data_IF_600271484153
#
_entry.id   IF_600271484153
#
_cell.length_a   1.000
_cell.length_b   1.000
_cell.length_c   1.000
_cell.angle_alpha   90.00
_cell.angle_beta   90.00
_cell.angle_gamma   90.00
#
_symmetry.space_group_name_H-M   'P 1'
#
loop_
_entity.id
_entity.type
_entity.pdbx_description
1 polymer ?
#
# COMPACT_ATOMS: atom_id res chain seq x y z
N UNK A 1 -18.43 -1.59 -14.99
CA UNK A 1 -17.31 -2.37 -14.25
C UNK A 1 -18.20 -3.06 -13.29
N UNK A 2 -19.44 -3.96 -13.60
CA UNK A 2 -19.53 -5.22 -12.32
C UNK A 2 -18.90 -6.67 -12.83
N UNK A 3 -17.08 -6.76 -12.20
CA UNK A 3 -16.74 -7.54 -12.34
C UNK A 3 -16.96 -8.90 -12.10
N UNK A 4 -17.90 -9.79 -12.00
CA UNK A 4 -18.07 -11.04 -11.50
C UNK A 4 -17.08 -12.12 -11.43
N UNK A 5 -16.18 -11.82 -12.30
CA UNK A 5 -14.94 -12.95 -12.47
C UNK A 5 -13.57 -11.90 -12.45
N UNK A 6 -12.90 -11.86 -11.67
CA UNK A 6 -11.30 -10.85 -12.05
C UNK A 6 -10.97 -11.28 -12.67
N UNK A 7 -10.77 -12.67 -12.82
CA UNK A 7 -9.57 -13.31 -13.87
C UNK A 7 -9.70 -12.39 -15.27
N UNK A 8 -10.77 -12.04 -15.86
CA UNK A 8 -11.36 -11.28 -17.21
C UNK A 8 -11.07 -10.08 -17.06
N UNK A 9 -10.75 -9.29 -16.12
CA UNK A 9 -10.83 -8.33 -16.12
C UNK A 9 -9.46 -7.67 -17.13
N UNK A 10 -9.41 -6.09 -17.32
CA UNK A 10 -7.86 -5.73 -17.66
C UNK A 10 -8.02 -6.32 -19.36
N UNK A 11 -8.45 -7.64 -19.48
CA UNK A 11 -7.94 -8.16 -20.18
C UNK A 11 -8.08 -7.06 -21.92
N UNK A 12 -7.44 -6.97 -22.97
CA UNK A 12 -7.67 -6.17 -24.10
C UNK A 12 -8.89 -6.20 -25.04
N UNK A 13 -8.98 -7.53 -25.40
CA UNK A 13 -10.65 -8.04 -25.52
C UNK A 13 -11.46 -7.37 -24.94
N UNK A 14 -11.64 -7.66 -23.63
CA UNK A 14 -12.54 -7.30 -22.77
C UNK A 14 -13.01 -5.60 -23.06
N UNK A 15 -11.48 -5.22 -22.78
CA UNK A 15 -10.97 -3.63 -22.97
C UNK A 15 -11.41 -2.65 -24.22
N UNK A 16 -11.52 -4.00 -25.37
CA UNK A 16 -11.43 -3.13 -26.39
C UNK A 16 -13.41 -3.72 -27.05
N UNK A 17 -14.20 -4.36 -26.29
CA UNK A 17 -15.48 -4.50 -26.30
C UNK A 17 -16.16 -2.97 -25.58
N UNK A 18 -15.98 -3.28 -24.39
CA UNK A 18 -15.81 -2.06 -23.57
C UNK A 18 -15.78 0.07 -24.48
N UNK A 19 -14.76 -0.05 -25.49
CA UNK A 19 -14.26 0.90 -25.75
C UNK A 19 -15.44 1.41 -27.18
N UNK A 20 -15.18 0.16 -28.26
CA UNK A 20 -16.07 0.62 -29.47
C UNK A 20 -17.69 -0.47 -29.41
N UNK A 21 -17.78 -1.28 -28.14
CA UNK A 21 -19.20 -2.20 -28.28
C UNK A 21 -18.65 -3.94 -28.57
N UNK A 22 -19.21 -4.62 -28.03
CA UNK A 22 -19.26 -5.96 -28.55
C UNK A 22 -18.94 -6.18 -29.95
N UNK A 23 -19.67 -5.84 -30.57
CA UNK A 23 -19.08 -6.54 -32.36
C UNK A 23 -18.29 -5.82 -32.73
N UNK A 24 -17.40 -4.90 -32.00
CA UNK A 24 -16.66 -4.05 -32.61
C UNK A 24 -15.05 -4.62 -31.55
N UNK A 25 -14.90 -5.29 -31.10
CA UNK A 25 -14.24 -5.94 -30.09
C UNK A 25 -12.77 -5.81 -30.61
N UNK A 26 -12.39 -6.62 -32.08
CA UNK A 26 -10.99 -6.55 -32.39
C UNK A 26 -11.08 -5.24 -32.86
N UNK A 27 -11.37 -4.31 -33.01
CA UNK A 27 -11.09 -2.86 -33.54
C UNK A 27 -10.28 -2.39 -32.18
N UNK A 28 -11.51 -2.01 -31.25
CA UNK A 28 -11.12 -1.82 -30.22
C UNK A 28 -9.94 -2.10 -29.27
N UNK A 29 -9.45 -3.30 -29.27
CA UNK A 29 -8.24 -4.52 -29.11
C UNK A 29 -7.21 -3.99 -29.65
N UNK A 30 -7.03 -3.52 -31.07
CA UNK A 30 -6.35 -2.80 -32.03
C UNK A 30 -5.96 -1.26 -31.33
N UNK A 31 -6.61 -0.61 -31.24
CA UNK A 31 -6.68 0.67 -30.93
C UNK A 31 -6.20 0.80 -29.50
N UNK A 32 -6.52 -0.38 -28.03
CA UNK A 32 -5.66 -0.34 -27.39
C UNK A 32 -4.06 -0.88 -27.46
N UNK A 33 -4.05 -1.44 -28.29
CA UNK A 33 -2.77 -2.28 -28.19
C UNK A 33 -1.88 -1.66 -29.28
N UNK A 34 -2.77 -0.93 -30.07
CA UNK A 34 -1.29 0.24 -30.54
C UNK A 34 -1.24 1.61 -29.50
N UNK A 35 -2.01 2.04 -28.63
CA UNK A 35 -1.74 2.98 -27.72
C UNK A 35 -0.49 2.61 -26.34
N UNK A 36 -0.71 0.85 -26.10
CA UNK A 36 0.36 0.60 -25.34
C UNK A 36 1.75 0.24 -26.10
N UNK A 37 2.08 0.26 -27.43
CA UNK A 37 2.65 -0.33 -28.37
C UNK A 37 3.84 0.91 -28.53
N UNK A 38 2.55 2.02 -28.27
CA UNK A 38 3.56 3.96 -29.09
C UNK A 38 4.47 4.27 -28.38
N UNK A 39 5.69 4.34 -29.18
CA UNK A 39 6.72 5.01 -28.93
C UNK A 39 6.73 6.61 -28.23
N UNK A 40 5.85 7.27 -28.61
CA UNK A 40 5.13 8.49 -28.28
C UNK A 40 5.02 8.95 -26.76
N UNK A 41 4.78 8.05 -25.67
CA UNK A 41 4.53 8.01 -24.56
C UNK A 41 5.39 6.87 -23.75
N UNK A 42 5.37 6.94 -22.58
CA UNK A 42 5.84 6.04 -21.53
C UNK A 42 5.48 5.67 -20.08
N UNK A 43 4.88 4.99 -19.32
CA UNK A 43 4.43 4.89 -17.99
C UNK A 43 5.00 6.17 -17.27
N UNK A 44 6.30 6.74 -17.07
CA UNK A 44 6.77 7.38 -16.43
C UNK A 44 5.87 8.50 -16.72
N UNK A 45 5.54 9.02 -17.82
CA UNK A 45 4.37 10.05 -17.57
C UNK A 45 3.61 10.36 -16.62
N UNK A 46 2.61 9.40 -16.73
CA UNK A 46 1.38 9.07 -15.14
C UNK A 46 2.22 9.29 -13.91
N UNK A 47 3.49 8.16 -13.75
CA UNK A 47 4.04 8.53 -12.83
C UNK A 47 4.49 10.08 -12.49
N UNK A 48 4.97 10.49 -13.21
CA UNK A 48 5.47 11.77 -12.73
C UNK A 48 3.63 12.95 -12.21
N UNK A 49 2.57 13.03 -13.40
CA UNK A 49 1.76 13.18 -13.01
C UNK A 49 1.34 13.14 -11.47
N UNK A 50 1.17 11.27 -11.32
CA UNK A 50 1.14 10.84 -9.42
C UNK A 50 1.88 11.66 -8.44
N UNK A 51 3.04 12.04 -8.43
CA UNK A 51 4.22 12.29 -8.19
C UNK A 51 4.04 13.58 -7.25
N UNK A 52 3.63 14.65 -8.95
CA UNK A 52 3.14 16.14 -8.39
C UNK A 52 2.05 16.11 -7.75
N UNK A 53 0.89 15.26 -7.88
CA UNK A 53 0.14 15.42 -7.01
C UNK A 53 0.04 15.07 -5.24
N UNK A 54 1.05 14.24 -5.15
CA UNK A 54 1.26 13.93 -4.12
C UNK A 54 2.02 14.93 -3.62
N UNK A 55 3.15 15.32 -4.11
CA UNK A 55 3.69 16.74 -3.92
C UNK A 55 3.20 18.22 -3.57
N UNK A 56 1.63 18.49 -4.11
CA UNK A 56 1.08 19.47 -4.06
C UNK A 56 0.44 18.85 -2.61
N UNK A 57 -0.26 17.63 -2.44
CA UNK A 57 -0.71 17.32 -1.63
C UNK A 57 0.25 17.31 0.07
N UNK A 58 1.45 16.99 -0.11
CA UNK A 58 2.53 17.15 1.02
C UNK A 58 2.71 18.21 1.57
N UNK A 59 2.82 19.25 0.52
CA UNK A 59 2.94 20.80 1.10
C UNK A 59 1.93 21.21 1.44
N UNK A 60 0.26 21.27 1.35
CA UNK A 60 -0.82 21.08 1.92
C UNK A 60 -0.80 20.50 3.35
N UNK A 61 -0.28 19.69 3.72
CA UNK A 61 -0.04 19.53 5.04
C UNK A 61 0.56 19.35 6.18
N UNK A 62 1.89 19.99 5.45
CA UNK A 62 3.18 21.14 5.78
C UNK A 62 2.55 21.91 6.17
N UNK A 63 1.94 23.05 5.48
CA UNK A 63 1.38 24.03 5.75
C UNK A 63 0.41 24.29 6.63
N UNK A 64 -0.03 22.93 7.22
CA UNK A 64 -1.41 22.91 7.88
C UNK A 64 -0.53 22.45 8.99
N UNK A 65 0.58 22.26 9.37
CA UNK A 65 1.18 21.40 10.24
C UNK A 65 1.15 20.32 10.73
N UNK A 66 0.71 20.00 9.69
CA UNK A 66 0.21 18.04 10.15
C UNK A 66 1.68 17.48 9.63
N UNK A 67 1.74 16.56 10.47
CA UNK A 67 2.38 14.88 10.34
C UNK A 67 2.13 14.21 8.83
N UNK A 68 2.96 14.43 8.47
CA UNK A 68 3.18 14.04 7.03
C UNK A 68 4.07 12.59 6.92
N UNK A 69 3.46 11.84 6.14
CA UNK A 69 3.82 10.26 6.45
C UNK A 69 3.83 9.47 5.36
N UNK A 70 4.78 8.63 4.65
CA UNK A 70 5.24 8.10 3.47
C UNK A 70 5.09 6.68 3.99
N UNK A 71 3.91 5.82 3.58
CA UNK A 71 4.15 4.37 4.03
C UNK A 71 4.39 3.42 2.82
N UNK A 72 5.46 2.99 3.01
CA UNK A 72 6.13 1.34 2.17
C UNK A 72 5.68 0.24 2.41
N UNK A 73 5.61 -0.75 1.51
CA UNK A 73 5.72 -1.88 1.28
C UNK A 73 5.05 -2.71 -0.10
N UNK A 74 5.66 -3.61 -0.12
CA UNK A 74 5.90 -4.39 -1.26
C UNK A 74 4.76 -5.30 -1.27
N UNK A 75 4.79 -5.87 -2.95
CA UNK A 75 3.48 -6.55 -2.97
C UNK A 75 4.08 -7.45 -4.38
N UNK A 76 3.53 -8.62 -4.50
CA UNK A 76 3.91 -9.34 -6.28
C UNK A 76 2.52 -9.31 -7.13
N UNK A 77 2.43 -9.42 -8.21
CA UNK A 77 1.50 -10.01 -9.28
C UNK A 77 2.09 -11.25 -9.87
N UNK A 78 1.20 -12.45 -9.37
CA UNK A 78 1.68 -14.08 -9.37
C UNK A 78 0.97 -14.03 -11.22
N UNK A 79 1.66 -14.55 -11.88
CA UNK A 79 1.24 -15.20 -13.55
C UNK A 79 1.31 -16.45 -13.66
N UNK A 80 1.02 -16.89 -13.03
CA UNK A 80 1.26 -18.44 -13.07
C UNK A 80 0.72 -19.20 -14.31
N UNK A 81 0.06 -18.51 -15.47
CA UNK A 81 0.21 -18.83 -16.70
C UNK A 81 0.83 -18.32 -17.78
N UNK A 82 1.64 -18.09 -17.18
CA UNK A 82 2.92 -17.71 -18.60
C UNK A 82 4.41 -17.97 -17.90
N UNK A 83 5.30 -18.78 -18.56
CA UNK A 83 6.91 -18.97 -18.57
C UNK A 83 7.19 -17.90 -19.11
N UNK A 84 6.69 -17.35 -20.19
CA UNK A 84 6.92 -16.69 -21.83
C UNK A 84 6.90 -15.03 -21.78
N UNK A 85 6.58 -14.50 -21.04
CA UNK A 85 6.03 -13.00 -20.95
C UNK A 85 7.33 -12.47 -20.46
N UNK A 86 7.41 -11.34 -20.68
CA UNK A 86 8.91 -10.78 -20.17
C UNK A 86 8.62 -10.35 -18.97
N UNK A 87 9.50 -9.66 -18.18
CA UNK A 87 10.49 -9.64 -16.72
C UNK A 87 9.88 -10.43 -15.86
N UNK A 88 9.52 -12.13 -16.19
CA UNK A 88 8.70 -12.62 -15.17
C UNK A 88 10.06 -13.20 -14.20
N UNK A 89 9.98 -12.76 -12.73
CA UNK A 89 10.74 -13.43 -12.02
C UNK A 89 10.01 -14.58 -11.04
N UNK A 90 10.30 -15.04 -9.85
CA UNK A 90 9.88 -16.61 -9.13
C UNK A 90 8.90 -15.71 -7.83
N UNK A 91 8.09 -15.46 -7.73
CA UNK A 91 7.21 -14.96 -6.95
C UNK A 91 6.86 -15.81 -5.89
N UNK A 92 6.66 -15.81 -4.35
CA UNK A 92 5.78 -16.59 -3.46
C UNK A 92 4.39 -16.24 -3.53
N UNK A 93 3.88 -17.65 -3.97
CA UNK A 93 2.69 -17.03 -4.25
C UNK A 93 1.74 -17.50 -2.68
N UNK A 94 1.01 -16.21 -2.73
CA UNK A 94 0.25 -16.00 -1.46
C UNK A 94 -1.16 -17.31 -1.65
N UNK A 95 -1.99 -17.51 -2.86
CA UNK A 95 -2.75 -18.37 -3.21
C UNK A 95 -2.20 -19.55 -2.37
N UNK A 96 -1.19 -20.02 -3.35
CA UNK A 96 -0.50 -21.43 -2.58
C UNK A 96 -0.62 -21.55 -0.80
N UNK A 97 0.15 -20.38 -0.62
CA UNK A 97 0.30 -20.31 0.94
C UNK A 97 -1.41 -20.81 1.35
N UNK A 98 -2.08 -19.70 0.84
CA UNK A 98 -3.55 -20.11 1.80
C UNK A 98 -4.28 -20.68 1.57
N UNK A 99 -4.08 -21.90 0.39
CA UNK A 99 -4.81 -23.14 -0.01
C UNK A 99 -3.74 -24.19 1.13
N UNK A 100 -2.59 -24.48 1.80
CA UNK A 100 -1.83 -25.05 2.16
C UNK A 100 -1.94 -24.81 3.79
N UNK A 101 -2.70 -23.93 4.18
CA UNK A 101 -3.15 -23.17 5.59
C UNK A 101 -4.32 -23.51 6.47
N UNK A 102 -4.08 -24.48 7.19
CA UNK A 102 -4.88 -25.82 8.32
C UNK A 102 -5.98 -24.21 8.41
N UNK A 103 -7.16 -25.29 8.52
CA UNK A 103 -7.81 -24.82 8.90
C UNK A 103 -8.35 -25.34 10.38
N UNK A 104 -8.87 -24.91 11.26
CA UNK A 104 -9.83 -25.24 12.46
C UNK A 104 -10.55 -26.96 12.14
N UNK A 105 -10.31 -27.52 13.03
CA UNK A 105 -11.12 -29.14 12.22
C UNK A 105 -10.24 -29.77 11.34
N UNK A 106 -9.13 -29.04 10.43
CA UNK A 106 -8.87 -30.44 9.74
C UNK A 106 -7.15 -30.86 10.34
N UNK A 107 -7.00 -31.77 10.26
CA UNK A 107 -5.73 -32.24 11.06
C UNK A 107 -3.97 -32.68 10.16
N UNK A 108 -3.83 -32.56 9.35
CA UNK A 108 -2.96 -32.83 8.25
C UNK A 108 -3.02 -31.45 7.01
N UNK A 109 -2.32 -30.72 7.31
CA UNK A 109 -1.67 -29.71 6.02
C UNK A 109 -1.05 -30.54 4.54
N UNK A 110 -0.98 -30.07 3.78
CA UNK A 110 0.11 -30.34 2.89
C UNK A 110 1.09 -29.80 3.24
N UNK A 111 2.22 -30.25 3.89
CA UNK A 111 3.36 -29.50 3.79
C UNK A 111 4.44 -28.99 2.84
N UNK A 112 6.03 -29.02 2.96
CA UNK A 112 6.93 -28.83 2.32
C UNK A 112 7.29 -27.21 1.95
N UNK A 113 8.19 -26.63 1.29
CA UNK A 113 8.42 -25.49 0.80
C UNK A 113 7.53 -24.60 0.48
N UNK A 114 7.74 -23.44 0.80
CA UNK A 114 7.00 -22.65 -0.06
C UNK A 114 6.63 -22.53 -1.86
N UNK A 115 5.43 -22.55 -2.25
CA UNK A 115 5.64 -22.77 -3.19
C UNK A 115 5.95 -21.15 -4.35
N UNK A 116 6.52 -21.10 -5.23
CA UNK A 116 6.80 -20.01 -6.31
C UNK A 116 6.28 -20.37 -7.16
N UNK A 117 5.75 -19.46 -8.01
CA UNK A 117 4.99 -19.00 -9.53
C UNK A 117 5.47 -18.05 -10.26
N UNK A 118 5.79 -17.80 -11.42
CA UNK A 118 6.10 -16.94 -12.37
C UNK A 118 5.17 -15.64 -11.88
N UNK A 119 5.95 -14.28 -11.62
CA UNK A 119 5.54 -13.23 -11.64
C UNK A 119 6.40 -11.96 -11.62
N UNK A 120 6.19 -10.90 -10.82
CA UNK A 120 7.03 -9.78 -10.70
C UNK A 120 6.65 -9.20 -9.13
N UNK A 121 7.58 -8.22 -8.81
CA UNK A 121 7.72 -7.74 -7.73
C UNK A 121 7.00 -6.16 -7.97
N UNK A 122 6.04 -5.71 -6.92
CA UNK A 122 5.78 -4.35 -6.64
C UNK A 122 5.65 -3.23 -5.45
N UNK A 123 6.76 -2.75 -5.77
CA UNK A 123 7.07 -1.70 -4.02
C UNK A 123 6.28 -0.77 -4.99
N UNK A 124 5.38 0.06 -3.31
CA UNK A 124 4.65 1.06 -3.51
C UNK A 124 4.88 2.05 -1.81
N UNK A 125 4.37 3.22 -2.32
CA UNK A 125 4.93 4.61 -1.24
C UNK A 125 3.94 4.91 -1.45
N UNK A 126 2.78 5.11 -0.72
CA UNK A 126 1.64 5.83 -0.42
C UNK A 126 1.88 7.17 0.53
N UNK A 127 1.72 8.31 0.21
CA UNK A 127 1.77 9.54 1.31
C UNK A 127 0.40 9.70 1.70
N UNK A 128 0.44 10.06 3.34
CA UNK A 128 -0.57 10.21 3.70
C UNK A 128 -0.40 11.14 5.17
N UNK A 129 -1.44 11.77 5.49
CA UNK A 129 -1.51 12.65 7.12
C UNK A 129 -2.02 11.62 7.78
N UNK A 130 -1.99 11.79 9.03
CA UNK A 130 -2.32 10.54 10.58
C UNK A 130 -3.98 10.35 10.40
N UNK A 131 -4.61 11.66 9.50
CA UNK A 131 -5.81 11.57 10.00
C UNK A 131 -6.63 11.63 8.04
N UNK A 132 -5.95 12.07 7.72
CA UNK A 132 -6.36 12.45 5.97
C UNK A 132 -6.22 10.73 5.16
N UNK A 133 -6.70 10.79 3.87
CA UNK A 133 -6.94 9.71 2.96
C UNK A 133 -5.44 9.44 2.50
N UNK A 134 -5.07 8.42 1.70
CA UNK A 134 -3.58 8.28 1.18
C UNK A 134 -3.82 8.94 0.10
N UNK A 135 -2.63 8.80 -0.81
CA UNK A 135 -2.36 9.04 -2.29
C UNK A 135 -1.27 8.30 -2.76
N UNK A 136 -1.13 8.16 -4.04
CA UNK A 136 -0.14 7.55 -4.39
C UNK A 136 1.08 8.45 -4.78
N UNK A 137 1.99 8.09 -4.05
CA UNK A 137 3.42 8.79 -4.06
C UNK A 137 4.35 7.94 -5.54
N UNK A 138 4.55 6.83 -5.29
CA UNK A 138 5.14 5.94 -5.76
C UNK A 138 4.69 4.35 -6.47
N UNK A 139 4.53 3.83 -7.65
CA UNK A 139 4.14 2.33 -7.96
C UNK A 139 5.37 2.02 -8.51
N UNK A 140 6.00 0.88 -8.32
CA UNK A 140 7.13 0.44 -9.62
C UNK A 140 6.70 -0.86 -9.36
N UNK A 141 6.55 -1.53 -10.71
CA UNK A 141 6.66 -2.96 -11.08
C UNK A 141 8.11 -3.01 -11.49
N UNK A 142 8.94 -4.66 -10.76
CA UNK A 142 10.24 -4.77 -11.29
C UNK A 142 10.66 -6.08 -10.83
N UNK A 143 11.60 -7.04 -12.25
CA UNK A 143 11.76 -7.87 -11.58
C UNK A 143 13.01 -8.65 -11.35
N UNK A 144 13.44 -9.67 -10.27
CA UNK A 144 14.65 -10.01 -10.15
C UNK A 144 15.68 -10.72 -11.41
N UNK A 145 15.19 -10.84 -12.21
CA UNK A 145 15.55 -11.82 -12.62
C UNK A 145 15.36 -11.17 -14.58
N UNK A 146 16.33 -11.88 -15.18
CA UNK A 146 16.57 -11.50 -16.46
C UNK A 146 17.22 -9.97 -17.04
N UNK A 147 16.58 -9.18 -18.62
CA UNK A 147 17.06 -8.28 -19.21
C UNK A 147 16.64 -6.57 -17.98
N UNK A 148 15.19 -6.80 -17.83
CA UNK A 148 14.70 -5.86 -16.37
C UNK A 148 15.17 -6.07 -15.01
N UNK A 149 16.22 -7.09 -14.71
CA UNK A 149 16.27 -7.09 -13.52
C UNK A 149 16.45 -5.91 -12.89
N UNK A 150 16.31 -5.76 -11.62
CA UNK A 150 16.97 -4.71 -10.48
C UNK A 150 16.72 -5.75 -8.95
N UNK A 151 17.96 -4.95 -8.43
CA UNK A 151 18.62 -5.47 -7.00
C UNK A 151 17.29 -4.11 -6.17
N UNK A 152 16.78 -5.63 -5.08
CA UNK A 152 15.56 -4.72 -4.48
C UNK A 152 16.29 -3.98 -3.59
N UNK A 153 17.61 -4.16 -2.82
CA UNK A 153 17.91 -2.88 -2.31
C UNK A 153 18.46 -1.53 -3.15
N UNK A 154 18.48 -2.11 -3.81
CA UNK A 154 19.56 -0.55 -4.93
C UNK A 154 17.67 -0.27 -5.13
N UNK A 155 16.83 -0.42 -5.75
CA UNK A 155 15.84 0.35 -6.15
C UNK A 155 15.24 0.98 -4.79
N UNK A 156 14.86 0.20 -3.76
CA UNK A 156 14.49 0.70 -2.31
C UNK A 156 15.33 2.00 -2.20
N UNK A 157 16.51 2.04 -2.36
CA UNK A 157 17.58 3.14 -1.75
C UNK A 157 16.91 4.47 -2.92
N UNK A 158 17.11 4.34 -4.18
CA UNK A 158 16.40 4.92 -5.22
C UNK A 158 15.38 5.65 -5.30
N UNK A 159 14.31 4.69 -4.95
CA UNK A 159 12.87 5.29 -4.34
C UNK A 159 13.08 6.40 -2.97
N UNK A 160 14.14 5.55 -2.10
CA UNK A 160 14.19 6.55 -1.12
C UNK A 160 14.47 8.00 -1.36
N UNK A 161 15.86 7.90 -2.03
CA UNK A 161 16.23 9.26 -2.66
C UNK A 161 15.01 10.53 -3.39
N UNK A 162 14.39 9.83 -4.66
CA UNK A 162 13.37 10.12 -5.27
C UNK A 162 12.24 10.51 -4.13
N UNK A 163 12.01 9.91 -2.94
CA UNK A 163 10.97 10.76 -2.01
C UNK A 163 11.90 11.80 -1.41
N UNK A 164 12.96 11.99 -1.27
CA UNK A 164 13.67 13.18 -0.38
C UNK A 164 13.57 14.13 -1.47
N UNK A 165 14.31 13.71 -2.56
CA UNK A 165 14.14 14.69 -3.39
C UNK A 165 12.68 15.75 -3.89
N UNK A 166 11.97 14.61 -3.66
CA UNK A 166 10.24 14.81 -4.10
C UNK A 166 9.51 15.76 -2.46
N UNK A 167 9.63 15.24 -1.83
CA UNK A 167 9.30 15.85 -0.64
C UNK A 167 9.61 16.58 0.24
N UNK A 168 11.58 16.52 0.53
CA UNK A 168 12.34 16.73 1.48
C UNK A 168 12.37 15.85 2.81
N UNK A 169 13.02 16.15 3.54
CA UNK A 169 13.30 14.98 5.09
C UNK A 169 12.45 15.18 6.04
N UNK A 170 11.41 16.13 6.08
CA UNK A 170 10.56 16.16 6.90
C UNK A 170 9.60 15.38 7.60
N UNK A 171 9.16 14.17 6.63
CA UNK A 171 8.00 13.61 5.79
C UNK A 171 8.44 11.99 7.06
N UNK A 172 7.75 11.69 7.63
CA UNK A 172 8.35 10.00 8.50
C UNK A 172 8.21 8.88 7.33
N UNK A 173 8.77 8.03 7.31
CA UNK A 173 9.15 6.85 6.39
C UNK A 173 8.72 5.83 7.45
N UNK A 174 7.61 5.07 6.43
CA UNK A 174 6.58 4.30 8.04
C UNK A 174 7.21 3.09 7.01
N UNK A 175 7.65 2.12 7.62
CA UNK A 175 8.47 0.67 7.16
C UNK A 175 7.55 -0.87 8.16
N UNK A 176 7.66 -1.49 7.81
CA UNK A 176 7.17 -3.15 8.32
C UNK A 176 8.28 -3.99 8.62
N UNK A 177 8.27 -4.95 9.46
CA UNK A 177 9.49 -6.07 10.49
C UNK A 177 10.59 -6.54 8.89
N UNK A 178 9.81 -6.33 7.45
CA UNK A 178 10.42 -6.98 6.81
C UNK A 178 11.75 -5.91 6.15
N UNK A 179 11.74 -4.58 6.43
CA UNK A 179 12.64 -3.80 6.33
C UNK A 179 13.82 -3.85 7.60
N UNK A 180 13.48 -4.22 8.31
CA UNK A 180 14.02 -3.81 10.21
C UNK A 180 15.96 -5.08 9.71
N UNK A 181 16.86 -4.23 9.35
CA UNK A 181 18.05 -4.95 9.36
C UNK A 181 19.18 -3.75 9.66
N UNK A 182 20.11 -4.09 9.52
CA UNK A 182 21.41 -3.14 9.52
C UNK A 182 21.61 -2.28 8.44
N UNK A 183 21.43 -2.61 7.55
CA UNK A 183 21.83 -2.19 5.98
C UNK A 183 20.94 -1.40 5.60
N UNK A 184 19.60 -1.26 5.93
CA UNK A 184 18.26 -0.47 5.69
C UNK A 184 18.16 0.35 6.68
N UNK A 185 18.32 0.35 8.12
CA UNK A 185 18.87 0.92 8.96
C UNK A 185 19.96 2.20 8.77
N UNK A 186 20.90 1.64 8.62
CA UNK A 186 21.83 2.68 8.14
C UNK A 186 21.66 3.67 7.01
N UNK A 187 20.95 3.50 5.61
CA UNK A 187 20.52 4.35 4.71
C UNK A 187 19.58 5.40 5.28
N UNK A 188 18.61 4.72 6.15
CA UNK A 188 17.69 5.93 6.75
C UNK A 188 18.00 6.70 7.52
N UNK A 189 19.42 6.35 8.57
CA UNK A 189 20.30 7.40 8.88
C UNK A 189 21.35 8.31 8.50
N UNK A 190 21.83 7.60 7.42
CA UNK A 190 23.15 8.51 6.81
C UNK A 190 22.10 9.36 6.10
N UNK A 191 20.85 9.33 5.32
CA UNK A 191 20.21 10.08 4.79
C UNK A 191 19.53 11.04 5.47
N UNK A 192 19.33 10.93 7.18
CA UNK A 192 18.71 11.75 7.75
C UNK A 192 16.99 12.27 7.65
N UNK A 193 16.87 11.06 7.64
CA UNK A 193 15.03 11.06 7.24
C UNK A 193 14.52 10.75 8.55
N UNK A 194 12.98 11.14 8.91
CA UNK A 194 12.49 10.95 9.84
C UNK A 194 11.84 9.24 9.64
N UNK A 195 11.99 8.69 10.28
CA UNK A 195 11.18 6.74 9.97
C UNK A 195 10.29 6.42 11.35
N UNK A 196 9.22 5.58 11.45
CA UNK A 196 9.17 4.49 12.16
C UNK A 196 9.17 3.26 11.25
N UNK A 197 9.59 2.40 11.88
CA UNK A 197 10.34 0.97 11.33
C UNK A 197 10.13 0.07 12.59
N UNK A 198 8.67 -0.74 12.35
CA UNK A 198 8.00 -2.41 13.20
C UNK A 198 9.60 -2.83 12.93
N UNK A 199 9.95 -2.39 14.74
CA UNK A 199 11.70 -3.76 14.65
C UNK A 199 10.95 -5.04 15.42
N UNK A 200 11.41 -6.10 14.94
CA UNK A 200 11.28 -7.48 15.14
C UNK A 200 11.80 -7.75 16.76
N UNK A 201 10.98 -8.30 17.84
CA UNK A 201 10.95 -8.25 19.28
C UNK A 201 12.12 -8.53 19.74
N UNK A 202 12.57 -9.82 19.01
CA UNK A 202 14.00 -10.99 19.46
C UNK A 202 15.05 -9.81 18.95
N UNK A 203 14.87 -8.95 18.15
CA UNK A 203 16.07 -8.10 17.37
C UNK A 203 17.03 -7.25 18.48
N UNK A 204 18.29 -6.97 18.51
CA UNK A 204 18.77 -6.48 19.71
C UNK A 204 18.96 -4.99 19.30
N UNK A 205 19.05 -4.24 20.40
CA UNK A 205 19.38 -2.76 20.92
C UNK A 205 19.72 -2.38 21.81
N UNK A 206 20.83 -1.30 22.08
CA UNK A 206 21.84 -1.89 23.74
C UNK A 206 21.01 -0.06 24.36
N UNK A 207 20.68 -0.47 25.42
CA UNK A 207 20.47 0.52 26.22
C UNK A 207 20.89 0.41 27.19
N UNK A 208 21.02 1.33 28.47
CA UNK A 208 21.76 1.73 30.22
C UNK A 208 22.43 0.51 30.61
N UNK A 209 21.77 -1.41 29.91
CA UNK A 209 22.15 -2.35 30.46
C UNK A 209 22.38 -3.20 29.35
N UNK A 210 23.02 -2.79 28.31
CA UNK A 210 23.92 -3.15 27.15
C UNK A 210 23.23 -3.71 26.13
N UNK A 211 23.48 -4.91 25.20
CA UNK A 211 23.18 -5.33 24.09
C UNK A 211 21.55 -6.24 24.37
N UNK A 212 20.85 -5.90 24.35
CA UNK A 212 19.18 -6.90 24.64
C UNK A 212 18.39 -6.85 23.86
N UNK A 213 17.57 -7.67 23.42
CA UNK A 213 16.40 -7.83 22.58
C UNK A 213 15.22 -6.95 22.89
N UNK A 214 14.58 -6.28 22.29
CA UNK A 214 13.42 -5.06 22.25
C UNK A 214 12.56 -5.52 23.21
N UNK A 215 11.70 -6.52 23.23
CA UNK A 215 11.04 -7.08 24.23
C UNK A 215 11.75 -7.02 25.89
N UNK A 216 13.14 -7.44 25.90
CA UNK A 216 13.47 -7.15 27.20
C UNK A 216 13.64 -6.04 27.63
N UNK A 217 13.87 -5.36 26.58
CA UNK A 217 14.49 -3.54 27.43
C UNK A 217 13.07 -3.10 28.17
N UNK A 218 11.96 -3.02 27.02
CA UNK A 218 10.56 -2.88 27.44
C UNK A 218 9.54 -3.78 28.31
N UNK A 219 10.68 -5.01 29.04
CA UNK A 219 10.09 -5.50 30.43
C UNK A 219 9.88 -5.29 31.39
N UNK A 220 8.97 -4.89 32.23
CA UNK A 220 8.35 -4.53 33.69
C UNK A 220 8.39 -3.06 33.30
N UNK A 221 8.69 -2.31 32.64
CA UNK A 221 8.69 -0.38 31.84
C UNK A 221 7.65 -0.36 32.64
N UNK A 222 6.77 0.75 33.50
CA UNK A 222 5.41 1.64 33.18
C UNK A 222 5.41 1.87 31.78
N UNK A 223 3.70 2.38 32.00
CA UNK A 223 3.35 3.16 30.55
C UNK A 223 3.44 4.26 30.83
N UNK A 224 4.01 5.03 29.95
CA UNK A 224 3.99 6.57 29.84
C UNK A 224 3.38 7.38 29.49
N UNK A 225 1.97 6.76 28.91
CA UNK A 225 0.97 7.19 27.98
C UNK A 225 0.13 6.56 27.69
N UNK A 226 -1.43 6.78 27.66
CA UNK A 226 -2.92 5.99 27.88
C UNK A 226 -3.42 7.08 26.70
N UNK A 227 -4.06 6.69 26.13
CA UNK A 227 -5.33 7.15 24.83
C UNK A 227 -5.87 5.78 25.04
N UNK A 228 -7.23 6.88 23.85
CA UNK A 228 -8.78 6.19 23.82
C UNK A 228 -8.51 6.42 22.54
N UNK A 229 -8.67 4.93 21.32
CA UNK A 229 -8.43 4.70 20.24
C UNK A 229 -9.54 4.12 19.67
N UNK A 230 -10.18 4.65 18.76
CA UNK A 230 -11.27 3.99 18.14
C UNK A 230 -11.14 2.50 17.58
N UNK A 231 -11.11 1.18 17.89
CA UNK A 231 -11.25 -0.14 17.35
C UNK A 231 -12.50 0.11 16.23
N UNK A 232 -11.88 0.17 14.90
CA UNK A 232 -13.15 0.24 14.07
C UNK A 232 -13.27 -1.31 13.39
N UNK A 233 -12.83 -2.37 13.50
CA UNK A 233 -13.05 -3.48 13.49
C UNK A 233 -13.87 -4.27 14.39
N UNK A 234 -13.65 -3.75 15.96
CA UNK A 234 -15.14 -4.18 16.93
C UNK A 234 -15.73 -2.96 16.97
N UNK A 235 -15.74 -1.62 16.31
CA UNK A 235 -16.42 -1.24 16.99
C UNK A 235 -16.51 -0.42 18.09
N UNK A 236 -15.39 -0.22 18.63
CA UNK A 236 -15.64 -0.06 20.46
C UNK A 236 -14.51 0.87 20.72
N UNK A 237 -14.50 1.61 21.42
CA UNK A 237 -13.54 2.28 22.25
C UNK A 237 -12.62 1.48 22.79
N UNK A 238 -11.16 1.74 22.88
CA UNK A 238 -10.16 1.15 23.61
C UNK A 238 -9.10 1.90 24.08
N UNK A 239 -8.91 1.87 25.05
CA UNK A 239 -7.72 2.07 25.95
C UNK A 239 -6.53 1.59 25.70
N UNK A 240 -5.53 2.58 24.97
CA UNK A 240 -4.43 1.42 24.91
C UNK A 240 -3.10 2.69 25.16
N UNK A 241 -1.72 1.45 25.53
CA UNK A 241 -0.60 2.41 26.31
C UNK A 241 0.52 2.26 25.19
N UNK A 242 1.19 3.00 25.40
CA UNK A 242 2.28 3.04 24.95
C UNK A 242 3.49 3.68 25.45
N UNK A 243 4.90 3.59 25.56
CA UNK A 243 5.75 3.93 26.18
C UNK A 243 7.28 4.15 25.22
N UNK A 244 7.62 5.29 25.58
CA UNK A 244 9.53 5.30 24.99
C UNK A 244 10.43 4.74 25.78
N UNK A 245 11.36 4.61 25.35
CA UNK A 245 12.49 3.99 25.57
C UNK A 245 13.90 4.59 25.30
N UNK A 246 14.42 5.81 25.10
CA UNK A 246 15.80 5.86 24.62
C UNK A 246 16.99 4.78 24.54
N UNK A 247 17.11 4.44 22.87
CA UNK A 247 18.36 3.20 22.48
C UNK A 247 18.81 3.31 21.42
N UNK A 248 19.74 3.00 21.46
CA UNK A 248 20.70 3.02 20.37
C UNK A 248 20.99 1.58 19.33
N UNK A 249 21.78 1.80 18.50
CA UNK A 249 21.63 0.21 17.69
C UNK A 249 23.22 0.17 17.72
N UNK A 250 23.70 -1.02 17.73
CA UNK A 250 25.03 -1.44 18.18
C UNK A 250 26.33 -0.66 16.55
N UNK A 251 25.77 -0.81 15.41
CA UNK A 251 26.82 -0.68 15.02
C UNK A 251 26.86 1.37 14.39
N UNK A 252 25.30 1.54 15.14
CA UNK A 252 25.64 3.29 14.94
C UNK A 252 25.22 3.44 16.08
N UNK A 253 26.55 3.86 17.44
CA UNK A 253 26.28 4.03 18.69
C UNK A 253 25.52 6.15 18.44
N UNK A 254 26.38 6.62 17.72
CA UNK A 254 26.16 7.77 18.05
C UNK A 254 24.90 8.19 17.55
N UNK A 255 23.91 7.39 17.49
CA UNK A 255 22.69 7.66 16.39
C UNK A 255 21.59 7.54 17.47
N UNK A 256 20.81 8.81 18.11
CA UNK A 256 20.10 8.55 19.53
C UNK A 256 18.80 8.10 18.80
N UNK A 257 18.16 6.94 19.42
CA UNK A 257 17.22 6.51 19.08
C UNK A 257 16.00 6.13 19.78
N UNK A 258 14.34 5.93 19.60
CA UNK A 258 13.44 5.52 20.04
C UNK A 258 13.12 4.50 19.98
N UNK A 259 12.70 3.23 21.15
CA UNK A 259 12.13 1.98 20.79
C UNK A 259 10.27 3.03 21.55
N UNK A 260 9.32 2.83 20.74
CA UNK A 260 8.44 2.91 20.93
C UNK A 260 7.66 1.75 21.13
N UNK A 261 7.33 1.12 22.63
CA UNK A 261 5.87 0.29 22.90
C UNK A 261 4.43 0.08 22.95
N UNK A 262 4.14 0.10 22.02
CA UNK A 262 2.16 0.27 22.21
C UNK A 262 1.60 -1.03 22.61
N UNK A 263 1.29 -0.87 23.77
CA UNK A 263 0.48 -2.00 24.38
C UNK A 263 -0.77 -1.98 23.73
N UNK A 264 -1.23 -2.61 23.09
CA UNK A 264 -3.24 -2.64 22.50
C UNK A 264 -4.08 -3.20 23.39
N UNK A 265 -3.81 -4.21 24.71
CA UNK A 265 -4.25 -4.34 26.03
C UNK A 265 -5.37 -5.87 25.00
N UNK A 266 -5.87 -6.75 25.78
CA UNK A 266 -6.42 -8.07 25.68
C UNK A 266 -5.55 -8.69 25.15
N UNK A 267 -4.39 -9.53 25.86
CA UNK A 267 -3.22 -10.46 25.15
C UNK A 267 -3.06 -10.16 24.05
N UNK A 268 -2.94 -9.15 23.21
CA UNK A 268 -2.11 -8.76 21.58
C UNK A 268 -1.01 -8.91 21.91
N UNK A 269 -0.16 -8.89 20.68
CA UNK A 269 1.61 -8.71 20.87
C UNK A 269 1.94 -7.05 21.14
N UNK A 270 2.19 -6.95 21.45
CA UNK A 270 2.80 -5.34 21.23
C UNK A 270 3.31 -5.02 20.41
N UNK A 271 3.42 -3.79 20.01
CA UNK A 271 4.20 -3.02 18.90
C UNK A 271 5.28 -2.43 19.24
N UNK A 272 6.68 -2.99 18.70
CA UNK A 272 7.64 -2.72 18.96
C UNK A 272 8.10 -1.37 17.79
N UNK A 273 8.42 0.00 17.99
CA UNK A 273 8.30 0.34 17.17
C UNK A 273 9.86 1.73 17.31
N UNK A 274 10.77 1.13 16.31
CA UNK A 274 12.13 1.98 15.99
C UNK A 274 11.68 3.51 16.00
N UNK A 275 12.51 4.20 16.12
CA UNK A 275 12.40 5.54 15.47
C UNK A 275 13.43 6.57 15.62
N UNK A 276 13.97 7.21 15.30
CA UNK A 276 14.81 8.71 15.08
C UNK A 276 13.87 10.20 15.87
N UNK A 277 12.82 9.98 16.04
CA UNK A 277 11.88 11.30 16.76
C UNK A 277 11.96 10.87 17.97
N UNK A 278 12.42 11.99 18.42
CA UNK A 278 12.70 12.45 20.14
C UNK A 278 11.44 12.26 20.65
N UNK A 279 11.29 11.31 21.36
CA UNK A 279 10.13 11.05 21.91
C UNK A 279 10.22 11.24 23.69
N UNK A 280 10.20 12.64 23.55
CA UNK A 280 10.13 12.95 25.23
C UNK A 280 8.77 13.80 25.67
N UNK A 281 7.63 13.70 24.68
CA UNK A 281 6.38 14.27 24.51
C UNK A 281 5.19 13.37 24.24
N UNK A 282 4.71 12.93 25.31
CA UNK A 282 3.51 11.85 25.07
C UNK A 282 2.33 12.27 23.95
N UNK A 283 2.60 13.46 23.11
CA UNK A 283 1.85 13.28 21.58
C UNK A 283 2.82 12.68 20.62
N UNK A 284 3.98 13.07 21.10
CA UNK A 284 5.21 12.39 19.82
C UNK A 284 4.85 10.86 19.84
N UNK A 285 4.87 10.64 21.43
CA UNK A 285 4.89 8.82 21.31
C UNK A 285 4.03 8.47 20.27
N UNK A 286 2.44 9.20 20.74
CA UNK A 286 1.21 8.88 20.49
C UNK A 286 1.46 8.80 18.66
N UNK A 287 2.04 10.06 18.18
CA UNK A 287 2.22 10.83 16.43
C UNK A 287 3.02 9.18 15.50
N UNK A 288 3.94 8.60 16.39
CA UNK A 288 4.78 7.28 16.00
C UNK A 288 3.68 6.08 16.24
N UNK A 289 2.88 6.00 16.92
CA UNK A 289 1.55 4.87 16.88
C UNK A 289 1.17 4.37 15.91
N UNK A 290 0.35 6.42 15.83
CA UNK A 290 -0.94 6.64 14.98
C UNK A 290 -0.06 6.42 13.55
N UNK A 291 0.95 6.62 12.94
CA UNK A 291 1.97 6.70 11.83
C UNK A 291 2.10 5.23 11.55
N UNK A 292 2.24 3.82 12.62
CA UNK A 292 2.50 3.45 12.30
C UNK A 292 1.07 2.57 11.67
N UNK A 293 0.02 3.03 12.66
CA UNK A 293 -1.48 2.36 12.42
C UNK A 293 -2.05 2.26 10.84
N UNK A 294 -1.29 3.76 10.51
CA UNK A 294 -1.66 3.88 8.92
C UNK A 294 -1.19 3.44 7.93
N UNK A 295 0.02 1.93 8.40
CA UNK A 295 0.76 1.50 7.45
C UNK A 295 -0.56 0.47 6.83
N UNK A 296 -1.60 -0.14 7.68
CA UNK A 296 -2.74 -1.03 7.11
C UNK A 296 -3.28 -0.37 5.87
N UNK A 297 -2.78 0.75 5.67
CA UNK A 297 -3.78 1.73 3.59
C UNK A 297 -2.70 0.86 3.03
N UNK A 298 -1.49 0.81 3.36
CA UNK A 298 -1.29 0.10 2.05
C UNK A 298 -1.43 -1.40 1.65
N UNK A 299 -1.78 -2.22 2.44
CA UNK A 299 -1.91 -3.90 2.34
C UNK A 299 -3.72 -3.27 1.77
N UNK A 300 -4.22 -2.44 1.96
CA UNK A 300 -5.81 -2.20 1.71
C UNK A 300 -6.22 -1.99 0.45
N UNK A 301 -4.32 -1.16 0.02
CA UNK A 301 -4.29 -0.73 -1.33
C UNK A 301 -4.35 -1.76 -2.49
N UNK A 302 -3.42 -2.50 -1.96
CA UNK A 302 -2.80 -4.28 -2.02
C UNK A 302 -3.87 -4.80 -2.78
N UNK A 303 -5.16 -5.00 -1.72
CA UNK A 303 -6.07 -6.33 -1.98
C UNK A 303 -7.58 -5.32 -2.63
N UNK A 304 -6.97 -3.93 -2.55
CA UNK A 304 -8.11 -3.28 -3.62
C UNK A 304 -7.68 -3.30 -5.14
N UNK A 305 -6.43 -3.01 -5.14
CA UNK A 305 -6.00 -3.19 -6.34
C UNK A 305 -5.77 -4.50 -7.14
N UNK A 306 -6.11 -5.58 -6.43
CA UNK A 306 -5.77 -6.58 -7.11
C UNK A 306 -7.40 -7.35 -7.05
N UNK A 307 -8.15 -7.21 -6.19
CA UNK A 307 -9.26 -7.61 -6.41
C UNK A 307 -10.24 -6.75 -6.80
N UNK A 308 -10.27 -5.41 -7.29
CA UNK A 308 -11.30 -4.34 -7.95
C UNK A 308 -10.96 -3.95 -8.99
N UNK A 309 -9.90 -3.85 -8.98
CA UNK A 309 -8.87 -3.32 -10.41
C UNK A 309 -8.11 -4.42 -10.99
N UNK A 310 -8.33 -5.39 -10.78
CA UNK A 310 -7.86 -6.96 -11.40
C UNK A 310 -6.63 -6.61 -12.06
N UNK A 311 -5.53 -6.50 -10.98
CA UNK A 311 -4.87 -5.75 -11.35
C UNK A 311 -3.43 -7.09 -11.91
N UNK A 312 -4.13 -8.55 -11.67
CA UNK A 312 -3.53 -9.84 -11.65
C UNK A 312 -4.14 -10.65 -12.75
N UNK A 313 -4.81 -9.66 -13.72
CA UNK A 313 -5.50 -10.29 -14.84
C UNK A 313 -5.08 -10.17 -15.96
N UNK A 314 -3.75 -8.83 -16.16
CA UNK A 314 -3.26 -8.23 -17.48
C UNK A 314 -2.57 -9.66 -18.15
N UNK A 315 -2.56 -9.41 -19.37
CA UNK A 315 -1.93 -10.72 -20.37
C UNK A 315 -0.51 -10.44 -21.27
N UNK A 316 -0.37 -9.22 -20.69
CA UNK A 316 0.73 -8.75 -21.99
C UNK A 316 2.36 -9.01 -22.11
N UNK A 317 2.22 -9.61 -23.03
CA UNK A 317 4.16 -10.15 -22.97
C UNK A 317 5.17 -9.25 -22.93
N UNK A 318 4.80 -8.04 -23.83
CA UNK A 318 6.36 -7.10 -23.35
C UNK A 318 6.05 -6.17 -22.04
N UNK A 319 6.96 -6.30 -21.66
CA UNK A 319 7.35 -5.17 -20.36
C UNK A 319 6.79 -4.24 -20.01
N UNK A 320 7.41 -3.44 -21.39
CA UNK A 320 6.99 -1.72 -21.32
C UNK A 320 5.26 -1.60 -21.70
N UNK A 321 4.78 -2.37 -22.63
CA UNK A 321 3.51 -1.95 -22.37
C UNK A 321 2.77 -2.57 -21.00
N UNK A 322 3.10 -3.50 -20.61
CA UNK A 322 2.18 -4.20 -19.27
C UNK A 322 2.61 -2.92 -18.28
N UNK A 323 4.00 -1.92 -17.92
CA UNK A 323 4.32 -1.06 -17.52
C UNK A 323 2.85 0.14 -17.43
N UNK A 324 2.98 0.37 -18.82
CA UNK A 324 2.12 1.14 -19.40
C UNK A 324 0.48 0.87 -19.04
N UNK A 325 -0.14 -0.34 -19.20
CA UNK A 325 -1.35 -0.60 -18.55
C UNK A 325 -1.36 -0.38 -17.14
N UNK A 326 -0.79 -0.65 -16.93
CA UNK A 326 -0.89 -1.01 -15.09
C UNK A 326 -0.61 0.73 -14.48
N UNK A 327 0.57 1.19 -15.30
CA UNK A 327 0.55 2.93 -15.07
C UNK A 327 -0.96 3.53 -15.05
N UNK A 328 -1.48 2.92 -16.44
CA UNK A 328 -3.17 3.48 -16.15
C UNK A 328 -4.44 3.00 -15.13
N UNK A 329 -4.05 2.08 -15.09
CA UNK A 329 -4.85 1.15 -13.85
C UNK A 329 -4.23 2.41 -12.27
N UNK A 330 -3.14 2.55 -11.97
CA UNK A 330 -3.03 3.36 -11.13
C UNK A 330 -3.76 4.84 -11.00
N UNK A 331 -3.36 5.37 -12.15
CA UNK A 331 -4.37 6.85 -12.44
C UNK A 331 -5.59 6.01 -11.94
N UNK A 332 -6.72 5.64 -12.60
CA UNK A 332 -7.53 5.13 -12.13
C UNK A 332 -7.97 5.26 -10.82
N UNK A 333 -7.02 4.15 -10.08
CA UNK A 333 -6.40 4.15 -8.72
C UNK A 333 -6.65 5.18 -7.76
N UNK A 334 -5.67 5.99 -8.43
CA UNK A 334 -5.72 7.38 -7.73
C UNK A 334 -6.83 8.23 -8.03
N UNK A 335 -7.25 8.30 -9.00
CA UNK A 335 -8.48 9.25 -9.15
C UNK A 335 -9.57 8.60 -7.88
N UNK A 336 -9.83 7.19 -8.14
CA UNK A 336 -10.88 6.46 -6.99
C UNK A 336 -10.14 7.55 -5.35
N UNK A 337 -9.05 7.27 -5.12
CA UNK A 337 -8.51 7.85 -3.99
C UNK A 337 -8.83 9.51 -3.76
N UNK A 338 -8.73 10.17 -4.88
CA UNK A 338 -9.65 11.51 -4.81
C UNK A 338 -10.87 11.66 -4.11
N UNK A 339 -11.29 10.72 -4.86
CA UNK A 339 -13.04 11.10 -4.44
C UNK A 339 -13.09 10.47 -2.72
N UNK A 340 -12.07 10.10 -2.22
CA UNK A 340 -12.67 10.18 -0.81
C UNK A 340 -12.06 11.46 0.36
N UNK A 341 -11.41 12.25 -0.55
CA UNK A 341 -11.17 13.47 0.25
C UNK A 341 -12.49 14.05 0.36
N UNK A 342 -11.96 14.68 2.19
CA UNK A 342 -13.20 15.20 2.89
C UNK A 342 -14.09 16.24 2.33
N UNK A 343 -13.32 17.14 1.18
CA UNK A 343 -14.43 18.28 0.87
C UNK A 343 -15.39 17.80 -0.92
N UNK A 344 -15.04 16.54 -0.63
CA UNK A 344 -16.30 15.53 -1.80
C UNK A 344 -17.54 14.60 -0.97
N UNK A 345 -17.78 15.10 0.33
CA UNK A 345 -18.56 14.42 0.92
C UNK A 345 -19.91 13.96 0.23
N UNK A 346 -20.36 15.56 -0.22
CA UNK A 346 -22.02 15.71 0.03
C UNK A 346 -21.58 14.73 -1.92
N UNK A 347 -20.81 15.04 -3.23
CA UNK A 347 -20.87 14.37 -4.30
C UNK A 347 -20.74 12.61 -3.98
N UNK A 348 -20.13 12.33 -2.91
CA UNK A 348 -19.87 10.87 -2.89
C UNK A 348 -20.98 10.44 -2.17
N UNK A 349 -21.97 11.11 -1.31
CA UNK A 349 -22.88 10.28 -1.10
C UNK A 349 -24.35 10.58 -2.08
N UNK A 350 -24.13 11.79 -2.80
CA UNK A 350 -25.15 11.30 -4.11
C UNK A 350 -24.38 10.32 -4.73
N UNK A 351 -23.78 9.88 -5.24
CA UNK A 351 -23.03 8.72 -5.92
C UNK A 351 -23.33 7.72 -5.50
N UNK A 352 -23.34 7.92 -4.05
CA UNK A 352 -23.27 6.09 -3.37
C UNK A 352 -24.87 5.62 -3.27
N UNK A 353 -26.06 6.98 -3.09
CA UNK A 353 -27.46 6.69 -2.86
C UNK A 353 -28.18 6.65 -4.01
N UNK A 354 -27.66 7.19 -5.48
CA UNK A 354 -28.15 6.84 -6.76
C UNK A 354 -27.97 5.48 -7.18
N UNK A 355 -26.44 5.23 -7.27
CA UNK A 355 -26.02 4.01 -7.55
C UNK A 355 -25.05 3.10 -7.20
N UNK A 356 -25.18 2.93 -5.52
CA UNK A 356 -24.52 1.90 -4.95
C UNK A 356 -25.77 1.75 -3.70
N UNK A 357 -26.68 2.34 -3.62
CA UNK A 357 -27.60 2.28 -2.36
C UNK A 357 -27.95 0.92 -1.71
N UNK A 358 -27.84 0.90 -0.18
CA UNK A 358 -27.24 -0.04 0.52
C UNK A 358 -28.23 -0.04 1.95
N UNK A 359 -29.24 -0.65 2.04
CA UNK A 359 -30.18 -0.49 3.48
C UNK A 359 -28.98 -1.34 4.38
N UNK A 360 -29.71 -1.13 5.49
CA UNK A 360 -29.31 -1.53 7.07
C UNK A 360 -27.95 -0.91 7.47
N UNK A 361 -28.03 -1.13 9.26
CA UNK A 361 -26.79 -0.10 9.84
C UNK A 361 -25.79 -0.39 9.37
N UNK A 362 -25.30 -1.99 9.53
CA UNK A 362 -23.71 -2.78 9.00
C UNK A 362 -23.01 -1.84 7.78
N UNK A 363 -23.79 -2.03 6.48
CA UNK A 363 -23.74 -1.49 5.43
C UNK A 363 -23.61 0.43 5.82
N UNK A 364 -24.23 1.10 6.08
CA UNK A 364 -24.44 2.50 6.18
C UNK A 364 -22.83 2.82 7.40
N UNK A 365 -22.45 1.88 8.24
CA UNK A 365 -21.45 2.01 8.99
C UNK A 365 -19.86 1.38 8.83
N UNK A 366 -20.41 0.66 7.46
CA UNK A 366 -18.95 -0.08 7.32
C UNK A 366 -17.93 1.17 6.63
N UNK A 367 -16.84 1.08 7.05
CA UNK A 367 -15.49 2.18 6.54
C UNK A 367 -15.21 1.11 5.02
N UNK A 368 -15.68 1.49 4.17
CA UNK A 368 -15.41 0.74 2.75
C UNK A 368 -15.86 1.07 1.89
N UNK A 369 -15.90 2.77 1.30
CA UNK A 369 -16.38 3.88 0.78
C UNK A 369 -15.66 2.97 -0.42
N UNK A 370 -14.55 3.03 -1.17
CA UNK A 370 -13.91 3.08 -2.03
C UNK A 370 -14.24 1.36 -2.91
N UNK A 371 -14.65 0.92 -2.04
CA UNK A 371 -15.08 -0.29 -2.96
C UNK A 371 -16.70 -0.07 -3.93
N UNK A 372 -17.39 0.42 -2.77
CA UNK A 372 -19.03 0.96 -2.81
C UNK A 372 -18.90 2.29 -4.45
N UNK A 373 -18.14 3.24 -3.61
CA UNK A 373 -17.63 4.53 -5.26
C UNK A 373 -17.73 3.66 -6.68
N UNK A 374 -16.33 2.34 -6.40
CA UNK A 374 -15.76 2.06 -7.55
C UNK A 374 -17.44 1.76 -8.15
N UNK A 375 -17.95 0.76 -7.17
CA UNK A 375 -19.14 0.05 -7.76
C UNK A 375 -20.28 0.81 -8.50
N UNK A 376 -20.38 1.95 -7.66
CA UNK A 376 -21.31 3.20 -8.20
C UNK A 376 -20.94 3.66 -9.46
N UNK A 377 -19.59 3.89 -9.71
CA UNK A 377 -18.78 4.76 -10.91
C UNK A 377 -19.30 3.78 -12.21
N UNK A 378 -19.01 2.39 -11.60
CA UNK A 378 -19.11 0.71 -12.75
C UNK A 378 -20.61 1.07 -13.16
N UNK A 379 -21.33 1.41 -12.53
CA UNK A 379 -23.40 0.91 -12.52
C UNK A 379 -22.99 2.53 -13.17
N UNK A 380 -22.74 3.50 -13.08
CA UNK A 380 -23.33 4.85 -13.43
C UNK A 380 -22.86 5.25 -15.32
N UNK A 381 -21.17 4.41 -15.33
CA UNK A 381 -21.00 4.78 -16.43
C UNK A 381 -21.53 3.44 -17.58
N UNK A 382 -21.71 2.02 -17.16
CA UNK A 382 -22.36 1.13 -17.55
C UNK A 382 -23.63 2.01 -17.91
N UNK A 383 -24.90 2.61 -17.29
CA UNK A 383 -26.38 3.15 -17.74
C UNK A 383 -25.66 4.15 -18.86
N UNK A 384 -25.17 5.17 -18.69
CA UNK A 384 -24.60 6.08 -19.51
C UNK A 384 -24.33 5.55 -21.13
N UNK A 385 -23.16 4.36 -20.86
CA UNK A 385 -23.21 3.83 -22.50
C UNK A 385 -24.05 3.61 -23.23
N UNK A 386 -25.25 2.69 -22.46
CA UNK A 386 -26.13 2.05 -22.92
C UNK A 386 -26.87 3.18 -23.83
N UNK A 387 -27.17 4.51 -22.72
CA UNK A 387 -28.37 5.53 -23.02
C UNK A 387 -28.23 5.92 -24.77
N UNK A 388 -26.53 6.22 -24.16
CA UNK A 388 -25.66 6.48 -26.03
C UNK A 388 -25.84 5.89 -26.59
N UNK A 389 -25.90 4.37 -26.82
CA UNK A 389 -26.08 3.32 -27.62
C UNK A 389 -27.39 3.39 -28.19
N UNK A 390 -28.44 3.51 -27.53
CA UNK A 390 -29.65 3.30 -27.93
C UNK A 390 -30.56 4.72 -28.00
N UNK A 391 -29.57 5.41 -28.10
CA UNK A 391 -30.40 6.94 -28.67
C UNK A 391 -29.88 7.61 -29.75
N UNK A 392 -29.15 6.77 -30.87
CA UNK A 392 -28.20 6.97 -31.95
C UNK A 392 -29.02 5.68 -33.05
#
# INVERSE_FOLDING_TARGET
>A
MRFRHNSMGLLLSELGGKLLGEQHAPAGTKRISNLLRSKTWEHTLIETFLLEKAQQRAQQLQDQQQTCIILWDESVLEKPESLKAQGLCAVRSSKAKRLKRLKPGFFNPPGGRPVHVPGFEWMGLLLAGLKTHPMIAFFRWYTTRGEYAQDRFSLQSALLMQSITAFGRQLWHVFDRGYAGKRWLGELLTQRVGFVLRWPKRYQLVDEKGRRAAWQIARGRATQVRRRVWDAHQQQWRQGSALALAVTHADYPDQALWLVVSRLGKGREPWYLLTNQACDQADVVWSVVLAYARRWQIEACWRFSKSELALQSPRLWFWENRLKLMMMVALVYAFLLSLLVIDQHAYRLALLRSWCHRTGKRCQSALTPLYRLRAALAALLTTYQTITQTSG
#
